data_IF_667897516434
#
_entry.id   IF_667897516434
#
_cell.length_a   1.000
_cell.length_b   1.000
_cell.length_c   1.000
_cell.angle_alpha   90.00
_cell.angle_beta   90.00
_cell.angle_gamma   90.00
#
_symmetry.space_group_name_H-M   'P 1'
#
loop_
_entity.id
_entity.type
_entity.pdbx_description
1 polymer ?
#
# COMPACT_ATOMS: atom_id res chain seq x y z
N UNK A 1 39.39 15.76 -99.62
CA UNK A 1 38.14 16.13 -99.32
C UNK A 1 37.95 16.22 -98.07
N UNK A 2 37.55 16.98 -97.14
CA UNK A 2 36.76 17.62 -96.06
C UNK A 2 37.19 17.01 -94.64
N UNK A 3 38.03 17.19 -93.81
CA UNK A 3 37.62 17.88 -92.99
C UNK A 3 36.96 17.62 -91.60
N UNK A 4 37.40 18.24 -90.18
CA UNK A 4 36.90 18.28 -88.80
C UNK A 4 38.01 17.11 -88.20
N UNK A 5 39.17 17.70 -87.20
CA UNK A 5 38.94 18.76 -86.30
C UNK A 5 38.33 18.30 -84.82
N UNK A 6 39.71 18.30 -83.72
CA UNK A 6 39.33 18.51 -82.40
C UNK A 6 39.16 16.72 -81.69
N UNK A 7 39.70 16.81 -80.41
CA UNK A 7 41.13 17.20 -79.63
C UNK A 7 41.54 16.18 -78.17
N UNK A 8 42.40 15.72 -77.86
CA UNK A 8 42.79 15.66 -76.66
C UNK A 8 41.59 16.40 -75.51
N UNK A 9 42.00 15.60 -74.29
CA UNK A 9 40.82 15.94 -73.12
C UNK A 9 41.21 15.16 -72.06
N UNK A 10 41.91 15.15 -71.51
CA UNK A 10 42.96 14.57 -69.77
C UNK A 10 41.52 15.69 -69.03
N UNK A 11 40.47 14.81 -67.61
CA UNK A 11 40.07 15.53 -66.88
C UNK A 11 39.06 14.46 -66.68
N UNK A 12 38.97 14.09 -65.04
CA UNK A 12 39.48 14.69 -63.42
C UNK A 12 39.51 13.44 -62.83
N UNK A 13 39.90 13.31 -62.08
CA UNK A 13 39.74 12.94 -60.57
C UNK A 13 38.40 13.14 -59.96
N UNK A 14 37.65 12.27 -59.42
CA UNK A 14 36.23 12.78 -59.29
C UNK A 14 36.62 11.44 -57.91
N UNK A 15 37.10 11.90 -56.63
CA UNK A 15 37.29 11.77 -55.01
C UNK A 15 36.50 10.63 -54.77
N UNK A 16 37.28 9.67 -54.35
CA UNK A 16 36.50 8.87 -53.43
C UNK A 16 35.99 9.57 -52.04
N UNK A 17 34.86 9.57 -51.89
CA UNK A 17 34.41 10.41 -50.58
C UNK A 17 34.48 9.13 -49.76
N UNK A 18 35.35 9.44 -48.65
CA UNK A 18 35.59 8.45 -47.39
C UNK A 18 34.41 7.68 -46.87
N UNK A 19 34.19 6.04 -47.46
CA UNK A 19 33.29 5.87 -46.42
C UNK A 19 32.84 6.13 -45.01
N UNK A 20 31.73 6.56 -45.19
CA UNK A 20 31.57 7.03 -43.54
C UNK A 20 30.99 5.74 -42.66
N UNK A 21 31.86 6.03 -41.90
CA UNK A 21 31.69 4.83 -40.21
C UNK A 21 31.01 4.65 -39.46
N UNK A 22 29.34 4.07 -40.68
CA UNK A 22 28.35 3.70 -40.07
C UNK A 22 28.20 2.50 -38.85
N UNK A 23 27.25 2.44 -38.04
CA UNK A 23 27.61 1.58 -37.06
C UNK A 23 26.15 0.20 -37.98
N UNK A 24 26.82 -0.90 -37.78
CA UNK A 24 26.11 -1.56 -38.15
C UNK A 24 24.23 -1.58 -38.15
N UNK A 25 23.44 -1.84 -38.73
CA UNK A 25 21.59 -1.26 -38.60
C UNK A 25 21.57 -2.27 -37.23
N UNK A 26 21.72 -3.64 -37.45
CA UNK A 26 21.14 -4.35 -36.06
C UNK A 26 21.97 -4.17 -34.84
N UNK A 27 23.34 -3.71 -34.53
CA UNK A 27 23.48 -3.21 -33.96
C UNK A 27 23.01 -2.00 -33.09
N UNK A 28 23.00 -0.99 -34.10
CA UNK A 28 22.01 0.39 -33.59
C UNK A 28 20.54 -0.21 -32.85
N UNK A 29 19.70 -1.31 -33.41
CA UNK A 29 18.71 -1.41 -33.23
C UNK A 29 18.57 -2.19 -31.56
N UNK A 30 19.46 -2.95 -31.44
CA UNK A 30 19.87 -3.71 -30.18
C UNK A 30 20.24 -2.97 -29.11
N UNK A 31 21.07 -1.68 -29.24
CA UNK A 31 21.51 -0.86 -28.47
C UNK A 31 20.04 0.54 -27.82
N UNK A 32 19.14 0.43 -29.23
CA UNK A 32 18.18 1.07 -29.21
C UNK A 32 17.16 0.38 -28.14
N UNK A 33 16.95 -0.68 -28.27
CA UNK A 33 15.77 -1.79 -27.66
C UNK A 33 16.31 -1.53 -26.21
N UNK A 34 17.37 -2.21 -25.72
CA UNK A 34 18.28 -1.96 -24.60
C UNK A 34 18.00 -0.36 -23.65
N UNK A 35 18.10 0.82 -24.42
CA UNK A 35 18.29 2.05 -24.23
C UNK A 35 16.22 2.14 -23.65
N UNK A 36 15.37 1.94 -24.68
CA UNK A 36 14.33 2.35 -24.48
C UNK A 36 13.68 1.30 -23.56
N UNK A 37 14.14 -0.27 -23.33
CA UNK A 37 13.64 -0.87 -22.17
C UNK A 37 13.88 -0.63 -20.70
N UNK A 38 15.36 0.05 -20.65
CA UNK A 38 15.56 0.81 -19.32
C UNK A 38 14.68 2.01 -19.20
N UNK A 39 15.20 2.51 -19.54
CA UNK A 39 14.20 4.38 -20.13
C UNK A 39 12.86 3.71 -19.62
N UNK A 40 11.69 2.86 -20.65
CA UNK A 40 10.23 2.56 -19.96
C UNK A 40 10.36 2.60 -18.44
N UNK A 41 11.28 1.10 -17.52
CA UNK A 41 11.29 0.45 -16.49
C UNK A 41 11.65 2.13 -15.60
N UNK A 42 12.67 2.74 -16.02
CA UNK A 42 13.01 3.92 -15.32
C UNK A 42 11.80 5.07 -14.70
N UNK A 43 11.25 5.18 -16.30
CA UNK A 43 9.61 6.14 -15.54
C UNK A 43 8.73 5.50 -15.29
N UNK A 44 8.60 4.52 -15.86
CA UNK A 44 7.34 3.87 -14.98
C UNK A 44 7.90 3.60 -13.28
N UNK A 45 8.73 3.34 -13.10
CA UNK A 45 8.96 3.46 -11.61
C UNK A 45 8.78 5.14 -10.66
N UNK A 46 8.62 6.04 -11.49
CA UNK A 46 8.53 7.38 -11.21
C UNK A 46 7.57 7.48 -9.40
N UNK A 47 6.40 7.60 -10.25
CA UNK A 47 5.57 7.55 -9.04
C UNK A 47 6.15 7.24 -7.84
N UNK A 48 6.12 6.04 -7.72
CA UNK A 48 6.49 4.97 -6.47
C UNK A 48 8.09 5.65 -5.66
N UNK A 49 9.19 6.47 -6.97
CA UNK A 49 10.10 7.31 -6.12
C UNK A 49 9.80 8.60 -5.83
N UNK A 50 8.52 9.14 -6.99
CA UNK A 50 8.17 10.37 -6.28
C UNK A 50 7.49 10.45 -4.58
N UNK A 51 6.67 9.61 -4.35
CA UNK A 51 5.85 9.30 -3.14
C UNK A 51 6.40 9.15 -2.05
N UNK A 52 7.73 8.59 -2.14
CA UNK A 52 8.55 8.45 -1.42
C UNK A 52 9.65 9.47 -0.87
N UNK A 53 10.26 10.10 -1.87
CA UNK A 53 11.10 11.14 -2.09
C UNK A 53 11.59 11.99 -2.97
N UNK A 54 10.76 12.91 -3.22
CA UNK A 54 10.62 13.95 -4.46
C UNK A 54 12.49 14.04 -5.39
N UNK A 55 13.26 14.04 -4.61
CA UNK A 55 14.38 14.02 -5.45
C UNK A 55 15.16 12.84 -6.20
N UNK A 56 14.68 11.86 -5.91
CA UNK A 56 15.05 10.28 -6.25
C UNK A 56 13.59 10.47 -7.52
N UNK A 57 12.72 10.59 -7.16
CA UNK A 57 11.46 10.63 -8.54
C UNK A 57 12.11 11.61 -9.48
N UNK A 58 12.26 12.68 -9.11
CA UNK A 58 13.26 13.27 -10.36
C UNK A 58 14.64 12.82 -10.68
N UNK A 59 15.33 12.23 -10.25
CA UNK A 59 16.38 11.49 -11.00
C UNK A 59 15.78 10.42 -11.74
N UNK A 60 14.93 9.53 -11.18
CA UNK A 60 14.46 8.42 -12.32
C UNK A 60 13.93 9.08 -13.74
N UNK A 61 13.39 10.58 -13.75
CA UNK A 61 12.51 11.61 -14.89
C UNK A 61 13.75 11.44 -16.16
N UNK A 62 14.58 12.09 -15.09
CA UNK A 62 16.00 12.32 -16.09
C UNK A 62 16.50 11.57 -16.57
N UNK A 63 16.56 10.17 -15.94
CA UNK A 63 17.44 9.08 -16.44
C UNK A 63 16.77 8.53 -17.54
N UNK A 64 15.30 8.10 -17.18
CA UNK A 64 14.31 8.12 -17.93
C UNK A 64 14.58 8.86 -19.70
N UNK A 65 14.33 10.09 -19.57
CA UNK A 65 14.24 10.95 -20.63
C UNK A 65 15.99 10.81 -21.35
N UNK A 66 16.86 10.84 -20.54
CA UNK A 66 18.33 10.46 -21.19
C UNK A 66 18.26 9.78 -21.85
N UNK A 67 17.51 8.17 -21.36
CA UNK A 67 18.10 6.98 -21.95
C UNK A 67 17.10 6.79 -23.29
N UNK A 68 16.02 7.20 -23.46
CA UNK A 68 14.97 7.41 -24.77
C UNK A 68 15.46 8.42 -25.40
N UNK A 69 16.35 9.46 -25.24
CA UNK A 69 17.17 10.30 -26.13
C UNK A 69 18.18 9.61 -26.75
N UNK A 70 19.22 8.75 -25.68
CA UNK A 70 20.08 7.82 -26.14
C UNK A 70 19.38 6.91 -27.34
N UNK A 71 18.26 6.07 -27.01
CA UNK A 71 17.74 5.07 -28.45
C UNK A 71 16.99 5.86 -29.27
N UNK A 72 16.44 7.65 -29.34
CA UNK A 72 16.36 7.84 -30.63
C UNK A 72 17.49 8.47 -31.15
N UNK A 73 18.22 9.33 -30.54
CA UNK A 73 19.78 9.60 -31.11
C UNK A 73 20.42 8.28 -31.76
N UNK A 74 20.57 6.97 -31.42
CA UNK A 74 21.45 5.95 -32.40
C UNK A 74 21.05 5.73 -33.12
N UNK A 75 19.70 5.85 -33.30
CA UNK A 75 18.29 5.33 -34.61
C UNK A 75 18.84 6.24 -35.45
N UNK A 76 18.71 7.47 -35.31
CA UNK A 76 18.56 9.04 -36.12
C UNK A 76 20.27 9.20 -36.40
N UNK A 77 21.09 8.78 -35.76
CA UNK A 77 22.51 10.04 -35.90
C UNK A 77 23.77 8.90 -34.92
N UNK A 78 24.27 8.13 -35.33
CA UNK A 78 25.36 6.68 -34.69
C UNK A 78 26.27 7.80 -34.95
N UNK A 79 26.82 9.07 -34.18
CA UNK A 79 27.85 9.63 -33.88
C UNK A 79 28.56 9.14 -33.07
N UNK A 80 30.15 8.79 -32.74
CA UNK A 80 30.73 8.59 -31.77
C UNK A 80 30.54 9.63 -30.41
N UNK A 81 30.01 10.26 -30.29
CA UNK A 81 29.91 11.06 -28.77
C UNK A 81 28.83 10.52 -28.44
N UNK A 82 27.09 10.19 -29.02
CA UNK A 82 26.02 9.31 -28.79
C UNK A 82 26.27 7.80 -27.83
N UNK A 83 27.36 7.22 -28.65
CA UNK A 83 28.04 6.00 -27.77
C UNK A 83 28.79 6.20 -27.01
N UNK A 84 29.41 7.22 -26.52
CA UNK A 84 30.11 7.40 -25.38
C UNK A 84 29.08 7.63 -24.23
N UNK A 85 28.20 8.86 -24.63
CA UNK A 85 27.24 9.38 -23.74
C UNK A 85 26.40 7.99 -23.33
N UNK A 86 26.18 6.85 -23.92
CA UNK A 86 25.67 5.71 -23.50
C UNK A 86 26.40 4.70 -22.68
N UNK A 87 27.55 4.82 -22.87
CA UNK A 87 28.63 3.92 -21.80
C UNK A 87 28.57 5.12 -20.60
N UNK A 88 28.74 6.25 -20.71
CA UNK A 88 29.28 7.00 -19.37
C UNK A 88 28.01 6.92 -18.48
N UNK A 89 26.44 7.03 -19.06
CA UNK A 89 25.37 7.18 -18.64
C UNK A 89 25.02 5.73 -17.54
N UNK A 90 24.86 4.76 -18.62
CA UNK A 90 24.72 3.56 -17.89
C UNK A 90 26.03 3.26 -16.86
N UNK A 91 27.36 3.40 -17.14
CA UNK A 91 27.94 3.30 -15.94
C UNK A 91 27.80 3.90 -15.22
N UNK A 92 27.13 5.03 -14.66
CA UNK A 92 26.66 5.97 -13.85
C UNK A 92 25.63 5.02 -13.28
N UNK A 93 24.23 4.69 -13.83
CA UNK A 93 23.28 4.18 -12.94
C UNK A 93 23.44 2.68 -12.92
N UNK A 94 24.54 1.91 -13.06
CA UNK A 94 24.80 0.84 -12.87
C UNK A 94 25.70 1.02 -11.15
N UNK A 95 26.35 1.63 -11.49
CA UNK A 95 27.40 2.06 -10.49
C UNK A 95 26.11 2.75 -8.99
N UNK A 96 25.32 3.93 -9.37
CA UNK A 96 24.23 4.24 -7.81
C UNK A 96 23.45 2.59 -7.57
N UNK A 97 23.30 2.05 -8.47
CA UNK A 97 22.40 0.57 -8.09
C UNK A 97 23.15 -0.18 -7.37
N UNK A 98 24.69 -0.74 -7.48
CA UNK A 98 25.72 -1.19 -6.60
C UNK A 98 25.82 -0.51 -5.66
N UNK A 99 25.71 0.70 -5.15
CA UNK A 99 25.70 1.20 -4.45
C UNK A 99 24.29 1.55 -3.41
N UNK A 100 23.35 1.64 -3.58
CA UNK A 100 22.16 1.25 -3.21
C UNK A 100 22.07 0.04 -2.70
N UNK A 101 22.40 -1.53 -2.84
CA UNK A 101 23.06 -2.71 -3.09
C UNK A 101 23.83 -3.34 -2.09
N UNK A 102 24.90 -2.16 -2.00
CA UNK A 102 26.01 -3.13 -1.39
C UNK A 102 26.09 -1.91 0.19
N UNK A 103 25.91 -1.24 0.26
CA UNK A 103 26.58 0.22 1.64
C UNK A 103 25.16 0.70 1.79
N UNK A 104 23.83 1.33 0.74
CA UNK A 104 22.52 2.07 1.13
C UNK A 104 22.71 3.18 0.34
N UNK A 105 21.96 4.03 -0.26
CA UNK A 105 21.91 5.16 -0.62
C UNK A 105 22.88 6.28 0.81
N UNK A 106 23.51 7.12 -0.08
CA UNK A 106 24.48 7.90 0.72
C UNK A 106 23.82 9.12 1.44
N UNK A 107 22.68 9.70 0.85
CA UNK A 107 21.70 10.52 1.52
C UNK A 107 20.38 10.32 1.40
N UNK A 108 19.31 10.80 1.62
CA UNK A 108 17.81 10.70 1.63
C UNK A 108 17.31 10.03 2.75
N UNK A 109 16.20 9.34 2.76
CA UNK A 109 15.71 8.74 3.74
C UNK A 109 16.05 7.50 4.33
N UNK A 110 16.24 6.96 3.31
CA UNK A 110 17.00 5.29 3.30
C UNK A 110 18.14 5.39 3.54
N UNK A 111 18.94 6.67 4.15
CA UNK A 111 20.39 6.92 4.28
C UNK A 111 21.54 5.58 4.94
N UNK A 112 21.83 4.50 4.22
CA UNK A 112 23.11 3.81 4.99
C UNK A 112 21.79 2.33 5.07
N UNK A 113 20.89 2.67 4.44
CA UNK A 113 20.16 1.56 4.04
C UNK A 113 20.20 0.62 3.07
N UNK A 114 20.76 -1.02 3.05
CA UNK A 114 20.88 -1.64 2.00
C UNK A 114 19.11 -2.23 1.50
N UNK A 115 19.50 -1.61 0.18
CA UNK A 115 17.83 -1.96 -0.25
C UNK A 115 17.85 -3.72 -1.06
N UNK A 116 16.91 -3.65 -0.90
CA UNK A 116 16.46 -5.49 -1.31
C UNK A 116 16.57 -5.30 -2.79
N UNK A 117 17.27 -6.41 -3.37
CA UNK A 117 16.97 -7.07 -5.07
C UNK A 117 15.74 -7.21 -5.05
N UNK A 118 14.70 -6.60 -6.10
CA UNK A 118 14.04 -6.94 -6.95
C UNK A 118 13.35 -7.30 -8.54
N UNK A 119 12.95 -7.91 -8.58
CA UNK A 119 12.68 -8.06 -10.29
C UNK A 119 12.99 -7.30 -11.13
N UNK A 120 12.11 -6.47 -10.80
CA UNK A 120 12.17 -4.74 -11.75
C UNK A 120 13.77 -3.77 -11.74
N UNK A 121 14.59 -4.25 -10.58
CA UNK A 121 15.75 -3.49 -10.29
C UNK A 121 16.84 -4.83 -11.07
N UNK A 122 16.65 -5.25 -11.57
CA UNK A 122 17.61 -6.38 -11.96
C UNK A 122 17.06 -6.52 -13.68
N UNK A 123 16.01 -6.57 -13.92
CA UNK A 123 15.62 -6.35 -15.10
C UNK A 123 15.82 -4.69 -16.24
N UNK A 124 16.03 -3.96 -15.10
CA UNK A 124 16.42 -2.60 -15.77
C UNK A 124 18.08 -2.64 -15.53
N UNK A 125 18.96 -2.94 -14.78
CA UNK A 125 20.43 -3.12 -14.40
C UNK A 125 20.91 -3.91 -15.74
N UNK A 126 19.99 -5.21 -16.04
CA UNK A 126 20.86 -6.17 -16.88
C UNK A 126 20.17 -5.96 -18.40
N UNK A 127 19.30 -4.36 -18.77
CA UNK A 127 19.21 -3.96 -19.71
C UNK A 127 20.27 -2.76 -20.11
N UNK A 128 20.99 -1.92 -19.34
CA UNK A 128 21.58 -1.13 -19.29
C UNK A 128 23.06 -1.81 -19.11
N UNK A 129 23.30 -2.73 -18.61
CA UNK A 129 24.43 -3.35 -18.93
C UNK A 129 24.91 -3.97 -20.14
N UNK A 130 23.80 -4.81 -21.05
CA UNK A 130 23.89 -4.97 -22.75
C UNK A 130 24.26 -3.57 -23.47
N UNK A 131 23.42 -2.54 -23.07
CA UNK A 131 23.79 -1.24 -23.70
C UNK A 131 25.03 -0.76 -23.37
N UNK A 132 25.78 -0.74 -22.72
CA UNK A 132 26.66 -0.37 -21.81
C UNK A 132 27.96 -1.93 -23.04
N UNK A 133 27.70 -3.05 -22.71
CA UNK A 133 28.62 -3.72 -23.57
C UNK A 133 28.61 -3.85 -25.10
N UNK A 134 26.93 -3.31 -25.57
CA UNK A 134 27.22 -3.35 -27.10
C UNK A 134 27.82 -1.70 -27.68
N UNK A 135 27.45 -0.47 -26.69
CA UNK A 135 27.96 0.45 -27.18
C UNK A 135 29.43 0.40 -26.91
N UNK A 136 29.97 -0.43 -25.56
CA UNK A 136 31.81 0.20 -26.14
C UNK A 136 32.10 -1.17 -27.25
N UNK A 137 31.19 -2.82 -27.47
CA UNK A 137 31.88 -3.10 -28.93
C UNK A 137 31.69 -2.35 -29.75
N UNK A 138 30.28 -1.55 -30.26
CA UNK A 138 30.39 -0.21 -31.26
C UNK A 138 31.43 0.68 -31.33
N UNK A 139 32.19 1.02 -30.17
CA UNK A 139 33.46 1.77 -29.95
C UNK A 139 34.78 0.76 -30.60
N UNK A 140 34.65 0.23 -29.97
CA UNK A 140 36.05 -0.95 -30.63
C UNK A 140 36.04 -1.72 -31.40
N UNK A 141 35.03 -2.03 -31.52
CA UNK A 141 34.80 -2.98 -33.31
C UNK A 141 33.71 -2.52 -33.98
N UNK A 142 33.54 -1.18 -34.63
CA UNK A 142 32.51 -0.91 -35.34
C UNK A 142 32.20 -1.75 -36.98
N UNK A 143 32.94 -2.72 -37.06
CA UNK A 143 32.57 -3.77 -38.37
C UNK A 143 32.08 -4.85 -38.02
N UNK A 144 31.99 -5.40 -36.27
CA UNK A 144 32.01 -7.02 -35.93
C UNK A 144 30.51 -7.82 -36.44
N UNK A 145 29.80 -6.83 -36.92
CA UNK A 145 28.45 -7.30 -37.51
C UNK A 145 28.50 -7.57 -39.12
N UNK A 146 29.27 -6.56 -39.54
CA UNK A 146 29.21 -6.31 -40.93
C UNK A 146 29.37 -7.23 -42.08
N UNK A 147 29.75 -8.43 -41.24
CA UNK A 147 30.19 -9.69 -41.94
C UNK A 147 29.42 -10.97 -42.18
N UNK A 148 28.25 -10.47 -41.09
CA UNK A 148 26.91 -11.68 -40.56
C UNK A 148 26.65 -12.24 -41.52
N UNK A 149 25.98 -13.64 -42.00
CA UNK A 149 25.17 -13.88 -42.61
C UNK A 149 23.93 -13.54 -42.69
N UNK A 150 22.99 -13.95 -42.92
CA UNK A 150 21.14 -13.60 -43.27
C UNK A 150 20.84 -14.30 -41.99
N UNK A 151 21.01 -15.55 -41.74
CA UNK A 151 20.70 -16.23 -40.62
C UNK A 151 21.20 -16.02 -38.95
N UNK A 152 22.50 -15.51 -38.71
CA UNK A 152 23.25 -14.48 -38.49
C UNK A 152 21.98 -12.72 -37.58
N UNK A 153 21.90 -12.26 -38.84
CA UNK A 153 20.68 -11.02 -38.69
C UNK A 153 19.33 -11.66 -38.21
N UNK A 154 19.08 -13.03 -38.50
CA UNK A 154 17.34 -13.04 -38.44
C UNK A 154 17.67 -13.38 -36.50
N UNK A 155 18.78 -13.98 -35.78
CA UNK A 155 18.55 -14.62 -34.57
C UNK A 155 18.78 -13.14 -33.83
N UNK A 156 19.73 -12.51 -34.79
CA UNK A 156 20.02 -11.42 -33.63
C UNK A 156 18.70 -10.10 -33.92
N UNK A 157 17.76 -10.27 -35.02
CA UNK A 157 16.55 -9.60 -34.68
C UNK A 157 15.80 -9.84 -33.34
N UNK A 158 15.81 -11.03 -33.11
CA UNK A 158 14.87 -11.47 -31.66
C UNK A 158 15.42 -10.49 -30.47
N UNK A 159 16.78 -10.02 -30.30
CA UNK A 159 17.17 -9.43 -29.06
C UNK A 159 16.82 -7.81 -29.10
N UNK A 160 16.27 -7.12 -30.15
CA UNK A 160 15.44 -5.94 -29.72
C UNK A 160 14.14 -5.93 -29.25
N UNK A 161 13.26 -7.52 -30.10
CA UNK A 161 12.05 -7.57 -29.29
C UNK A 161 12.20 -8.15 -27.88
N UNK A 162 12.92 -9.24 -28.07
CA UNK A 162 12.97 -9.48 -26.26
C UNK A 162 13.04 -8.46 -25.02
N UNK A 163 14.68 -7.94 -25.74
CA UNK A 163 14.26 -6.63 -24.83
C UNK A 163 13.00 -5.79 -24.44
N UNK A 164 12.22 -5.61 -25.33
CA UNK A 164 11.17 -5.23 -24.94
C UNK A 164 10.33 -6.23 -24.05
N UNK A 165 10.21 -7.05 -24.61
CA UNK A 165 8.91 -7.67 -23.98
C UNK A 165 9.44 -8.22 -22.60
N UNK A 166 10.94 -7.67 -22.04
CA UNK A 166 11.62 -8.39 -20.81
C UNK A 166 11.28 -7.06 -20.30
N UNK A 167 11.39 -5.67 -21.12
CA UNK A 167 10.96 -4.56 -19.57
C UNK A 167 9.54 -4.19 -20.00
N UNK A 168 8.61 -4.95 -20.82
CA UNK A 168 7.26 -4.96 -20.07
C UNK A 168 6.63 -5.55 -19.28
N UNK A 169 7.35 -6.76 -19.23
CA UNK A 169 7.36 -8.11 -18.20
C UNK A 169 7.83 -7.53 -16.59
N UNK A 170 8.62 -6.59 -16.60
CA UNK A 170 9.43 -6.19 -15.65
C UNK A 170 8.04 -5.08 -14.97
N UNK A 171 7.71 -4.04 -16.05
CA UNK A 171 6.42 -3.26 -15.76
C UNK A 171 5.65 -3.55 -15.35
N UNK A 172 4.91 -4.72 -15.91
CA UNK A 172 3.87 -5.43 -15.30
C UNK A 172 3.71 -6.40 -14.21
N UNK A 173 4.89 -6.47 -13.98
CA UNK A 173 4.80 -7.56 -12.63
C UNK A 173 4.56 -6.47 -11.10
N UNK A 174 4.58 -8.21 -10.42
CA UNK A 174 3.92 -7.61 -9.12
C UNK A 174 5.19 -6.98 -8.36
N UNK A 175 6.73 -6.98 -8.84
CA UNK A 175 8.03 -6.24 -8.84
C UNK A 175 7.78 -5.01 -8.99
N UNK A 176 6.92 -4.61 -9.96
CA UNK A 176 6.91 -3.21 -10.00
C UNK A 176 6.29 -2.36 -8.92
N UNK A 177 5.03 -3.20 -9.25
CA UNK A 177 3.65 -2.70 -8.27
C UNK A 177 4.14 -2.63 -6.47
N UNK A 178 5.05 -3.70 -6.15
CA UNK A 178 5.33 -3.31 -5.02
C UNK A 178 6.83 -3.10 -4.70
N UNK A 179 7.48 -2.58 -5.03
CA UNK A 179 9.14 -2.29 -5.87
C UNK A 179 8.88 -1.09 -3.97
N UNK A 180 9.63 -1.58 -3.20
CA UNK A 180 9.56 -0.63 -1.78
C UNK A 180 11.06 -1.00 -1.33
N UNK A 181 11.24 0.45 -0.84
CA UNK A 181 12.87 0.52 -0.11
C UNK A 181 12.84 -0.47 1.09
N UNK A 182 14.20 -0.45 1.50
CA UNK A 182 13.91 -0.41 2.84
C UNK A 182 13.66 0.17 4.18
N UNK A 183 13.37 -0.46 5.28
CA UNK A 183 12.50 1.02 6.20
C UNK A 183 13.67 1.83 6.67
N UNK A 184 13.07 2.96 6.67
CA UNK A 184 13.81 3.61 7.62
C UNK A 184 14.22 3.66 8.90
N UNK A 185 15.72 3.86 9.01
CA UNK A 185 16.20 3.90 10.53
C UNK A 185 15.10 4.11 11.78
N UNK A 186 14.81 3.00 12.75
CA UNK A 186 14.14 2.58 13.44
C UNK A 186 12.53 2.52 13.28
N UNK A 187 12.73 2.22 11.74
CA UNK A 187 11.27 1.34 11.64
C UNK A 187 11.92 -0.09 11.07
N UNK A 188 11.04 -0.95 10.87
CA UNK A 188 11.28 -2.47 10.51
C UNK A 188 10.09 -2.58 9.50
N UNK A 189 10.31 -3.93 8.35
CA UNK A 189 9.08 -4.06 7.38
C UNK A 189 8.34 -5.27 8.38
N UNK A 190 7.09 -4.42 8.67
CA UNK A 190 5.94 -5.03 8.64
C UNK A 190 6.45 -6.97 8.18
N UNK A 191 5.69 -7.33 9.15
CA UNK A 191 6.15 -8.95 8.47
C UNK A 191 4.53 -8.86 7.56
N UNK A 192 5.18 -9.75 6.75
CA UNK A 192 4.26 -9.86 5.41
C UNK A 192 2.81 -10.38 5.66
N UNK A 193 1.80 -9.59 5.86
CA UNK A 193 0.50 -10.69 5.18
C UNK A 193 0.57 -11.74 4.57
N UNK A 194 0.40 -12.72 5.04
CA UNK A 194 0.80 -14.23 4.50
C UNK A 194 -0.68 -14.11 3.88
N UNK A 195 -0.41 -14.30 2.11
CA UNK A 195 -1.16 -13.71 1.00
C UNK A 195 -2.57 -12.85 1.09
N UNK A 196 -2.65 -12.17 -0.01
CA UNK A 196 -3.60 -12.16 -1.31
C UNK A 196 -4.50 -11.38 -0.85
N UNK A 197 -4.17 -10.05 -0.83
CA UNK A 197 -5.06 -8.93 -1.33
C UNK A 197 -5.23 -9.31 -2.56
N UNK A 198 -6.58 -9.65 -2.95
CA UNK A 198 -7.40 -10.15 -4.12
C UNK A 198 -7.31 -8.48 -5.02
N UNK A 199 -6.34 -8.20 -6.03
CA UNK A 199 -6.82 -6.58 -6.67
C UNK A 199 -8.04 -7.31 -8.05
N UNK A 200 -8.90 -6.59 -7.73
CA UNK A 200 -9.98 -6.33 -8.94
C UNK A 200 -10.56 -5.00 -9.36
N UNK A 201 -10.28 -4.19 -10.41
CA UNK A 201 -11.56 -3.59 -10.83
C UNK A 201 -11.35 -2.28 -9.91
N UNK A 202 -10.39 -1.30 -10.59
CA UNK A 202 -10.27 0.45 -10.47
C UNK A 202 -11.94 0.19 -11.69
N UNK A 203 -13.11 1.41 -10.93
CA UNK A 203 -13.51 2.19 -11.66
C UNK A 203 -13.43 3.98 -10.88
N UNK A 204 -12.96 4.59 -11.77
CA UNK A 204 -13.24 6.11 -12.04
C UNK A 204 -13.89 6.63 -11.13
N UNK A 205 -13.57 7.64 -10.13
CA UNK A 205 -13.98 9.03 -9.56
C UNK A 205 -12.64 10.02 -8.99
N UNK A 206 -13.40 10.92 -10.16
CA UNK A 206 -12.10 12.17 -9.92
C UNK A 206 -12.69 12.71 -8.86
N UNK A 207 -11.69 13.23 -7.90
CA UNK A 207 -11.46 14.40 -6.87
C UNK A 207 -10.36 14.74 -6.02
N UNK A 208 -9.64 15.66 -5.88
CA UNK A 208 -7.98 15.87 -5.78
C UNK A 208 -7.88 16.04 -4.30
N UNK A 209 -6.90 15.64 -3.64
CA UNK A 209 -6.43 15.63 -2.52
C UNK A 209 -6.54 15.07 -1.83
N UNK A 210 -5.77 13.60 -0.73
CA UNK A 210 -4.50 13.50 -1.36
C UNK A 210 -3.84 11.77 -0.15
N UNK A 211 -3.23 11.71 -0.81
CA UNK A 211 -2.25 10.01 -0.50
C UNK A 211 -3.41 9.09 0.32
N UNK A 212 -3.34 8.24 -0.63
CA UNK A 212 -3.58 6.52 0.02
C UNK A 212 -4.26 6.05 -1.09
N UNK A 213 -3.16 5.73 -2.12
CA UNK A 213 -2.36 4.45 -2.89
C UNK A 213 -2.04 3.41 -2.46
N UNK A 214 -2.61 2.70 -2.11
CA UNK A 214 -1.95 1.24 -1.44
C UNK A 214 -1.24 0.82 -2.32
N UNK A 215 0.19 0.92 -2.09
CA UNK A 215 1.39 0.32 -2.72
C UNK A 215 1.60 -1.10 -1.80
N UNK A 216 1.34 -1.83 -2.50
CA UNK A 216 1.69 -3.65 -1.47
C UNK A 216 2.99 -4.03 -1.08
N UNK A 217 3.30 -3.15 -0.84
CA UNK A 217 4.65 -3.34 0.09
C UNK A 217 4.87 -3.50 1.59
N UNK A 218 5.66 -4.43 2.13
CA UNK A 218 5.13 -4.06 3.11
C UNK A 218 5.38 -2.56 4.48
N UNK A 219 4.32 -2.82 4.67
CA UNK A 219 4.18 -1.11 5.59
C UNK A 219 5.64 -0.88 6.39
N UNK A 220 6.16 -0.04 6.91
CA UNK A 220 7.33 -0.18 7.91
C UNK A 220 6.78 0.48 9.03
N UNK A 221 6.60 -0.07 9.92
CA UNK A 221 6.45 -0.09 11.40
C UNK A 221 7.41 0.44 12.48
N UNK A 222 6.97 1.12 13.26
CA UNK A 222 7.74 1.64 14.40
C UNK A 222 8.18 -0.10 14.76
N UNK A 223 9.97 -0.28 15.35
CA UNK A 223 10.50 -1.21 15.85
C UNK A 223 10.02 -1.58 16.61
N UNK A 224 9.18 -1.08 18.01
CA UNK A 224 8.72 -1.84 19.62
C UNK A 224 7.11 -1.30 19.65
N UNK A 225 6.32 -1.37 18.32
CA UNK A 225 4.76 -1.19 18.59
C UNK A 225 4.09 -2.62 19.19
N UNK A 226 4.67 -3.73 19.00
CA UNK A 226 4.14 -5.02 18.75
C UNK A 226 2.97 -5.28 17.78
N UNK A 227 3.28 -4.55 16.79
CA UNK A 227 2.34 -4.58 15.35
C UNK A 227 1.09 -3.80 15.80
N UNK A 228 0.99 -2.76 16.94
CA UNK A 228 -0.38 -2.18 16.79
C UNK A 228 -0.50 -1.25 15.54
N UNK A 229 0.76 -0.30 14.92
CA UNK A 229 0.13 0.08 13.55
C UNK A 229 -0.06 -0.38 12.61
N UNK A 230 -0.31 -1.97 12.92
CA UNK A 230 -0.47 -3.10 11.60
C UNK A 230 -2.30 -3.22 11.51
N UNK A 231 -2.78 -2.43 12.69
CA UNK A 231 -4.10 -2.12 12.67
C UNK A 231 -4.85 -1.13 11.75
N UNK A 232 -5.71 -1.58 11.54
CA UNK A 232 -6.98 -0.22 10.99
C UNK A 232 -8.28 -0.77 10.97
N UNK A 233 -9.18 0.09 11.34
CA UNK A 233 -10.58 -0.22 11.58
C UNK A 233 -11.18 1.06 10.81
N UNK A 234 -11.47 0.21 9.24
CA UNK A 234 -13.06 1.04 8.42
C UNK A 234 -11.86 2.23 7.59
N UNK A 235 -13.33 2.91 6.53
CA UNK A 235 -12.12 4.27 5.70
C UNK A 235 -12.65 5.00 6.84
N UNK A 236 -12.02 6.23 7.26
CA UNK A 236 -12.24 7.11 7.75
C UNK A 236 -11.22 8.06 7.58
N UNK A 237 -11.39 9.55 7.56
CA UNK A 237 -10.55 10.88 7.36
C UNK A 237 -9.44 10.83 8.72
N UNK A 238 -8.71 11.64 8.77
CA UNK A 238 -7.46 11.05 9.92
C UNK A 238 -7.93 11.41 11.33
N UNK A 239 -8.15 10.44 12.64
CA UNK A 239 -8.26 11.05 13.30
C UNK A 239 -7.37 11.48 14.43
N UNK A 240 -7.96 12.72 15.25
CA UNK A 240 -7.89 13.74 15.35
C UNK A 240 -8.30 14.24 17.54
N UNK A 241 -7.36 14.82 17.56
CA UNK A 241 -7.63 15.21 19.40
C UNK A 241 -7.43 16.62 19.34
N UNK A 242 -8.11 17.03 19.02
CA UNK A 242 -7.94 18.56 19.25
C UNK A 242 -8.13 19.36 20.47
N UNK A 243 -7.72 20.30 21.02
CA UNK A 243 -8.20 21.20 22.29
C UNK A 243 -9.51 21.51 22.21
N UNK A 244 -10.16 21.46 22.64
CA UNK A 244 -11.77 22.25 22.49
C UNK A 244 -11.66 22.99 23.46
N UNK A 245 -12.34 24.56 23.16
CA UNK A 245 -12.95 25.02 24.14
C UNK A 245 -13.72 25.13 25.28
N UNK A 246 -13.54 25.89 26.64
CA UNK A 246 -14.64 25.11 27.44
C UNK A 246 -15.73 24.59 27.79
N UNK A 247 -16.83 25.73 27.08
CA UNK A 247 -17.92 25.06 26.71
C UNK A 247 -18.20 24.10 25.86
N UNK A 248 -17.27 23.74 24.88
CA UNK A 248 -17.62 22.22 24.00
C UNK A 248 -17.01 21.89 24.64
N UNK A 249 -16.12 21.30 25.24
CA UNK A 249 -15.65 20.59 25.89
C UNK A 249 -16.58 19.68 27.47
N UNK A 250 -17.49 20.66 28.21
CA UNK A 250 -18.07 20.72 29.19
C UNK A 250 -19.38 20.20 29.05
N UNK A 251 -20.13 20.45 27.10
CA UNK A 251 -21.13 19.70 26.59
C UNK A 251 -20.73 17.85 25.91
N UNK A 252 -19.63 18.13 25.25
CA UNK A 252 -18.70 16.79 25.30
C UNK A 252 -18.90 15.79 26.61
N UNK A 253 -18.36 16.40 27.89
CA UNK A 253 -18.30 15.54 29.15
C UNK A 253 -20.18 14.85 29.32
N UNK A 254 -20.22 15.77 29.60
CA UNK A 254 -22.59 15.13 29.20
C UNK A 254 -22.61 14.23 28.31
N UNK A 255 -22.22 14.33 27.58
CA UNK A 255 -22.08 13.41 26.41
C UNK A 255 -21.52 12.05 26.80
N UNK A 256 -20.44 12.22 27.39
CA UNK A 256 -19.46 10.59 27.42
C UNK A 256 -19.62 10.50 28.98
N UNK A 257 -20.72 11.39 29.79
CA UNK A 257 -21.13 10.72 31.21
C UNK A 257 -22.52 10.09 31.09
N UNK A 258 -23.31 10.51 29.92
CA UNK A 258 -23.88 9.18 29.61
C UNK A 258 -23.99 8.20 28.97
N UNK A 259 -22.38 8.23 28.04
CA UNK A 259 -22.38 6.65 27.86
C UNK A 259 -21.27 5.99 29.24
N UNK A 260 -20.66 6.60 29.72
CA UNK A 260 -20.68 6.27 31.47
C UNK A 260 -21.64 5.60 32.41
N UNK A 261 -22.99 5.84 31.77
CA UNK A 261 -24.01 5.65 32.84
C UNK A 261 -24.59 3.98 32.04
N UNK A 262 -24.30 4.16 30.73
CA UNK A 262 -24.80 3.19 30.23
C UNK A 262 -23.53 1.62 30.55
N UNK A 263 -22.71 1.75 30.67
CA UNK A 263 -21.30 1.32 31.33
C UNK A 263 -22.03 0.45 32.53
N UNK A 264 -22.80 0.77 33.48
CA UNK A 264 -22.97 0.17 34.64
C UNK A 264 -24.10 -0.41 34.86
N UNK A 265 -24.60 -0.77 33.46
CA UNK A 265 -26.09 -1.20 32.91
C UNK A 265 -25.34 -2.80 32.39
N UNK A 266 -24.27 -2.99 31.97
CA UNK A 266 -23.90 -3.93 30.85
C UNK A 266 -22.23 -4.32 31.17
N UNK A 267 -21.49 -4.40 32.66
CA UNK A 267 -20.38 -4.45 33.26
C UNK A 267 -19.95 -5.74 32.54
N UNK A 268 -20.36 -7.37 32.13
CA UNK A 268 -19.61 -8.16 32.22
C UNK A 268 -20.69 -8.65 30.09
N UNK A 269 -20.05 -9.18 29.37
CA UNK A 269 -20.54 -10.26 28.35
C UNK A 269 -21.85 -10.67 28.51
N UNK A 270 -21.98 -11.90 30.32
CA UNK A 270 -23.24 -11.66 30.82
C UNK A 270 -24.58 -11.12 30.82
N UNK A 271 -24.58 -9.66 31.24
CA UNK A 271 -25.52 -8.65 31.61
C UNK A 271 -25.99 -8.25 29.74
N UNK A 272 -24.55 -8.07 28.97
CA UNK A 272 -25.17 -7.62 27.64
C UNK A 272 -25.61 -8.98 26.90
N UNK A 273 -25.53 -10.18 27.11
CA UNK A 273 -26.33 -11.65 26.66
C UNK A 273 -27.45 -11.74 27.04
N UNK A 274 -28.08 -11.00 28.03
CA UNK A 274 -29.46 -11.11 28.97
C UNK A 274 -30.03 -10.05 28.91
N UNK A 275 -29.04 -9.21 28.07
CA UNK A 275 -29.81 -7.47 27.59
C UNK A 275 -30.46 -8.08 25.27
N UNK A 276 -29.93 -9.63 25.39
CA UNK A 276 -30.27 -9.35 24.12
C UNK A 276 -29.38 -9.09 23.37
N UNK A 277 -27.89 -8.32 23.26
CA UNK A 277 -26.77 -8.34 23.03
C UNK A 277 -26.65 -9.67 22.43
N UNK A 278 -25.57 -9.76 20.89
CA UNK A 278 -25.11 -10.53 20.57
C UNK A 278 -23.79 -10.69 20.17
N UNK A 279 -23.19 -11.69 19.47
CA UNK A 279 -21.58 -11.44 19.74
C UNK A 279 -21.64 -11.28 18.05
N UNK A 280 -20.46 -10.21 17.84
CA UNK A 280 -20.73 -9.91 16.30
C UNK A 280 -19.51 -10.05 15.80
N UNK A 281 -18.87 -11.36 15.50
CA UNK A 281 -17.32 -11.23 15.06
C UNK A 281 -16.48 -12.22 16.11
N UNK A 282 -15.63 -12.30 15.56
CA UNK A 282 -14.33 -12.90 16.53
C UNK A 282 -13.89 -11.60 17.41
N UNK A 283 -13.48 -11.78 18.67
CA UNK A 283 -12.12 -10.61 19.19
C UNK A 283 -11.01 -10.38 18.03
N UNK A 284 -10.72 -9.11 18.60
CA UNK A 284 -9.82 -8.80 17.52
C UNK A 284 -8.81 -7.73 18.38
N UNK A 285 -7.68 -7.54 18.55
CA UNK A 285 -7.16 -7.31 19.12
C UNK A 285 -6.78 -5.85 19.02
N UNK A 286 -7.06 -4.86 19.27
CA UNK A 286 -7.20 -3.27 19.14
C UNK A 286 -8.94 -3.07 19.35
N UNK A 287 -9.70 -3.79 19.48
CA UNK A 287 -11.18 -2.90 19.37
C UNK A 287 -12.23 -4.49 20.20
N UNK A 288 -11.67 -5.07 20.90
CA UNK A 288 -11.96 -5.93 21.61
C UNK A 288 -13.05 -6.96 20.92
N UNK A 289 -14.02 -7.61 21.97
CA UNK A 289 -15.24 -8.50 21.59
C UNK A 289 -16.35 -7.32 21.53
N UNK A 290 -17.08 -7.39 20.15
CA UNK A 290 -18.05 -6.79 20.04
C UNK A 290 -19.60 -7.42 20.19
N UNK A 291 -20.37 -7.17 20.78
CA UNK A 291 -21.72 -8.04 21.34
C UNK A 291 -22.59 -6.36 20.33
N UNK A 292 -23.47 -6.40 19.31
CA UNK A 292 -24.57 -5.82 18.55
C UNK A 292 -25.77 -6.02 19.13
N UNK A 293 -26.58 -5.07 19.21
CA UNK A 293 -28.10 -5.47 18.87
C UNK A 293 -28.63 -3.92 17.60
N UNK A 294 -29.05 -4.66 17.34
CA UNK A 294 -29.76 -3.85 16.05
C UNK A 294 -31.66 -3.84 15.73
N UNK A 295 -31.92 -2.74 16.73
CA UNK A 295 -33.40 -2.43 16.48
C UNK A 295 -33.21 -0.64 16.72
N UNK A 296 -34.27 0.05 15.95
CA UNK A 296 -34.01 1.40 15.24
C UNK A 296 -33.27 2.13 16.08
N UNK A 297 -33.27 1.75 17.72
CA UNK A 297 -32.77 2.91 18.24
C UNK A 297 -31.15 2.96 18.37
N UNK A 298 -30.74 1.69 18.30
CA UNK A 298 -29.45 1.24 18.15
C UNK A 298 -28.98 1.75 16.55
N UNK A 299 -29.98 1.52 15.31
CA UNK A 299 -29.13 1.77 14.45
C UNK A 299 -29.25 3.89 13.65
N UNK A 300 -29.83 4.37 14.83
CA UNK A 300 -29.88 6.24 14.74
C UNK A 300 -30.16 6.51 13.62
N UNK A 301 -31.46 6.36 12.72
CA UNK A 301 -31.43 6.80 11.50
C UNK A 301 -31.40 8.52 11.72
N UNK A 302 -31.84 9.12 12.78
CA UNK A 302 -31.94 10.68 11.99
C UNK A 302 -30.10 11.35 12.34
N UNK A 303 -29.52 10.05 12.19
CA UNK A 303 -27.69 11.02 12.62
C UNK A 303 -27.71 11.49 13.43
N UNK A 304 -28.15 11.70 14.93
CA UNK A 304 -28.55 12.94 16.01
C UNK A 304 -27.70 11.85 16.90
N UNK A 305 -26.59 12.63 17.62
CA UNK A 305 -25.87 12.13 18.84
C UNK A 305 -26.78 12.67 20.10
N UNK A 306 -27.80 12.17 19.97
CA UNK A 306 -28.42 13.04 21.50
C UNK A 306 -28.72 11.91 22.27
N UNK A 307 -29.54 12.29 23.64
CA UNK A 307 -29.35 11.76 24.91
C UNK A 307 -29.88 10.32 24.31
N UNK A 308 -30.70 10.10 23.64
CA UNK A 308 -31.30 8.70 23.43
C UNK A 308 -30.84 7.56 22.38
N UNK A 309 -29.70 8.15 21.12
CA UNK A 309 -28.86 7.64 20.62
C UNK A 309 -27.78 7.72 21.27
N UNK A 310 -27.40 8.33 22.26
CA UNK A 310 -26.09 7.86 23.31
C UNK A 310 -26.40 7.03 24.34
N UNK A 311 -27.83 6.44 24.48
CA UNK A 311 -28.10 5.22 25.63
C UNK A 311 -28.15 3.89 25.01
N UNK A 312 -28.00 3.91 23.78
CA UNK A 312 -28.07 2.96 22.46
C UNK A 312 -27.08 2.68 21.98
N UNK A 313 -25.81 1.95 22.10
CA UNK A 313 -24.46 2.04 21.38
C UNK A 313 -25.48 1.07 20.68
N UNK A 314 -25.21 0.59 19.19
CA UNK A 314 -24.96 -0.43 18.47
C UNK A 314 -23.92 -1.83 19.14
N UNK A 315 -23.01 -1.37 19.50
CA UNK A 315 -22.07 -2.62 20.13
C UNK A 315 -21.68 -2.16 21.44
N UNK A 316 -21.80 -3.26 22.36
CA UNK A 316 -20.76 -3.45 23.94
C UNK A 316 -19.58 -3.75 23.37
N UNK A 317 -18.59 -2.93 23.70
CA UNK A 317 -17.21 -4.01 23.39
C UNK A 317 -16.75 -4.70 25.09
N UNK A 318 -15.94 -5.43 24.62
CA UNK A 318 -15.72 -6.56 25.72
C UNK A 318 -13.83 -6.53 25.50
N UNK A 319 -13.57 -6.94 26.67
CA UNK A 319 -11.95 -7.36 26.83
C UNK A 319 -12.12 -8.77 26.55
N UNK A 320 -12.94 -9.71 26.32
CA UNK A 320 -12.84 -10.91 26.06
C UNK A 320 -14.35 -11.51 25.25
N UNK A 321 -14.29 -12.71 25.04
CA UNK A 321 -15.27 -13.39 25.53
C UNK A 321 -16.39 -14.67 26.36
N UNK A 322 -15.35 -14.69 27.57
CA UNK A 322 -15.77 -15.08 28.44
C UNK A 322 -16.86 -14.13 29.19
N UNK A 323 -18.15 -15.34 29.95
CA UNK A 323 -19.19 -14.51 30.63
C UNK A 323 -18.79 -13.42 31.60
N UNK A 324 -17.80 -13.32 31.82
CA UNK A 324 -17.10 -12.37 32.83
C UNK A 324 -16.28 -11.13 32.27
N UNK A 325 -16.11 -11.44 31.28
CA UNK A 325 -15.25 -10.39 30.29
C UNK A 325 -15.57 -8.87 30.62
N UNK A 326 -14.93 -7.58 31.16
CA UNK A 326 -15.72 -6.42 31.46
C UNK A 326 -15.63 -5.81 30.10
N UNK A 327 -16.66 -4.99 30.18
CA UNK A 327 -16.78 -3.67 29.24
C UNK A 327 -15.85 -2.76 29.55
N UNK A 328 -15.28 -2.42 27.97
CA UNK A 328 -14.38 -1.89 27.74
C UNK A 328 -14.48 -0.28 26.87
N UNK A 329 -15.39 -0.53 25.97
CA UNK A 329 -15.69 0.59 25.35
C UNK A 329 -17.26 0.25 24.51
N UNK A 330 -17.67 1.23 23.44
CA UNK A 330 -18.82 1.47 22.69
C UNK A 330 -18.80 1.75 21.18
N UNK A 331 -19.84 1.47 20.42
CA UNK A 331 -19.48 1.18 19.30
C UNK A 331 -20.66 2.04 18.73
N UNK A 332 -21.15 3.18 18.32
CA UNK A 332 -22.17 3.29 17.85
C UNK A 332 -22.34 3.68 16.45
N UNK A 333 -23.77 3.56 15.83
CA UNK A 333 -23.97 2.94 14.53
C UNK A 333 -24.98 4.30 13.92
N UNK A 334 -24.85 4.55 12.84
CA UNK A 334 -25.93 5.44 12.18
C UNK A 334 -26.12 5.03 10.66
N UNK A 335 -27.76 5.26 10.23
CA UNK A 335 -28.02 4.51 8.91
C UNK A 335 -28.13 6.23 7.93
N UNK A 336 -27.90 6.80 8.86
CA UNK A 336 -28.13 8.55 8.18
C UNK A 336 -27.55 8.37 6.90
N UNK A 337 -28.12 8.78 5.71
CA UNK A 337 -26.82 8.75 4.41
C UNK A 337 -26.09 10.05 4.16
N UNK A 338 -26.17 10.72 4.63
CA UNK A 338 -24.79 12.27 5.39
C UNK A 338 -23.84 11.67 6.75
N UNK A 339 -22.82 12.04 6.86
CA UNK A 339 -21.96 12.01 8.10
C UNK A 339 -23.06 12.17 8.97
N UNK A 340 -22.89 11.82 10.41
CA UNK A 340 -24.10 11.69 11.70
C UNK A 340 -23.10 13.49 12.09
N UNK A 341 -24.80 14.44 12.95
CA UNK A 341 -24.33 15.38 13.44
C UNK A 341 -23.80 14.40 14.87
N UNK A 342 -22.76 14.29 14.99
CA UNK A 342 -22.17 13.10 16.18
C UNK A 342 -22.13 14.04 17.14
N UNK A 343 -20.82 13.47 18.13
CA UNK A 343 -20.75 14.58 19.81
C UNK A 343 -20.25 15.80 18.97
N UNK A 344 -20.51 16.33 20.66
CA UNK A 344 -19.73 18.01 20.51
C UNK A 344 -18.96 18.28 20.30
N UNK A 345 -17.90 18.99 19.30
CA UNK A 345 -16.76 19.29 19.15
C UNK A 345 -16.42 18.81 17.48
N UNK A 346 -14.83 18.45 17.27
CA UNK A 346 -13.91 18.41 16.15
C UNK A 346 -13.31 17.13 16.22
N UNK A 347 -13.51 16.12 17.33
CA UNK A 347 -12.79 15.02 17.64
C UNK A 347 -13.44 13.71 17.27
N UNK A 348 -14.54 13.77 17.03
CA UNK A 348 -15.34 12.17 16.68
C UNK A 348 -15.12 12.36 15.26
N UNK A 349 -14.41 10.94 14.90
CA UNK A 349 -14.45 10.88 13.23
C UNK A 349 -14.86 9.29 13.09
N UNK A 350 -16.18 9.67 12.13
CA UNK A 350 -16.91 8.49 11.94
C UNK A 350 -16.37 7.66 11.02
N UNK A 351 -16.53 6.07 10.60
CA UNK A 351 -15.56 5.28 9.49
C UNK A 351 -16.85 4.64 8.96
N UNK A 352 -16.81 4.18 7.86
CA UNK A 352 -17.59 2.95 7.42
C UNK A 352 -16.67 2.10 6.64
N UNK A 353 -17.11 0.50 6.44
CA UNK A 353 -16.39 -0.54 6.09
C UNK A 353 -17.07 -0.74 4.76
N UNK A 354 -15.89 -1.51 3.84
CA UNK A 354 -16.53 -2.44 2.79
C UNK A 354 -16.42 -3.24 2.42
N UNK A 355 -16.90 -4.21 1.92
CA UNK A 355 -16.71 -5.56 1.42
C UNK A 355 -16.81 -6.68 2.72
N UNK A 356 -17.80 -5.88 4.00
CA UNK A 356 -18.11 -7.16 4.94
C UNK A 356 -19.07 -8.53 4.19
N UNK A 357 -18.14 -9.18 4.60
CA UNK A 357 -19.45 -10.83 5.29
C UNK A 357 -19.96 -10.75 6.63
N UNK A 358 -21.60 -10.79 6.15
CA UNK A 358 -22.30 -10.63 7.36
C UNK A 358 -22.94 -12.45 6.93
N UNK A 359 -22.97 -12.89 8.72
CA UNK A 359 -24.23 -13.81 8.34
C UNK A 359 -25.19 -13.80 9.48
N UNK A 360 -26.17 -14.23 9.37
CA UNK A 360 -27.17 -13.99 10.75
C UNK A 360 -26.98 -15.41 11.44
N UNK A 361 -26.86 -15.26 12.70
CA UNK A 361 -26.90 -15.62 13.96
C UNK A 361 -27.66 -16.65 14.31
N UNK A 362 -27.42 -17.61 14.62
CA UNK A 362 -28.33 -18.65 14.94
C UNK A 362 -29.17 -18.24 16.55
N UNK A 363 -30.14 -17.49 16.85
CA UNK A 363 -30.56 -17.05 17.21
C UNK A 363 -31.42 -15.60 17.76
N UNK A 364 -30.92 -15.14 16.18
CA UNK A 364 -31.07 -13.48 15.90
C UNK A 364 -29.96 -12.79 16.33
N UNK A 365 -29.75 -11.55 15.61
CA UNK A 365 -28.62 -10.66 15.23
C UNK A 365 -27.52 -11.03 13.95
N UNK A 366 -26.72 -10.73 13.86
CA UNK A 366 -25.67 -10.47 12.99
C UNK A 366 -24.25 -10.87 12.67
N UNK A 367 -23.10 -11.78 12.61
CA UNK A 367 -22.07 -12.46 12.95
C UNK A 367 -21.75 -11.68 11.83
N UNK A 368 -20.22 -11.72 11.88
CA UNK A 368 -19.40 -10.97 10.97
C UNK A 368 -17.71 -12.18 10.89
N UNK A 369 -18.52 -13.19 10.12
CA UNK A 369 -17.26 -14.47 10.20
C UNK A 369 -15.86 -13.96 9.82
N UNK A 370 -15.42 -13.20 8.95
CA UNK A 370 -14.01 -12.35 8.97
C UNK A 370 -13.97 -11.13 9.63
N UNK A 371 -14.60 -10.59 10.80
CA UNK A 371 -14.55 -9.27 10.90
C UNK A 371 -15.37 -8.19 10.14
N UNK A 372 -14.91 -6.65 11.24
CA UNK A 372 -15.28 -5.60 9.62
C UNK A 372 -14.32 -5.02 9.25
N UNK A 373 -13.09 -5.39 9.15
CA UNK A 373 -11.72 -4.77 8.70
C UNK A 373 -11.46 -5.49 7.72
N UNK A 374 -11.86 -6.63 7.52
CA UNK A 374 -10.84 -7.48 6.25
C UNK A 374 -12.84 -7.07 5.18
N UNK A 375 -11.91 -6.94 3.79
CA UNK A 375 -12.64 -7.26 2.72
C UNK A 375 -12.46 -8.50 1.79
N UNK A 376 -13.72 -8.67 2.61
CA UNK A 376 -14.47 -10.35 2.57
C UNK A 376 -14.30 -10.96 0.58
N UNK A 377 -14.05 -11.34 0.06
CA UNK A 377 -14.41 -12.03 -1.14
C UNK A 377 -16.06 -12.21 -1.64
N UNK A 378 -16.57 -11.95 -2.45
CA UNK A 378 -18.15 -12.54 -2.43
C UNK A 378 -17.89 -14.04 -2.37
N UNK A 379 -16.75 -14.94 -2.92
CA UNK A 379 -16.79 -16.23 -2.64
C UNK A 379 -16.51 -16.59 -0.98
N UNK A 380 -15.64 -16.02 -0.55
CA UNK A 380 -15.41 -16.25 0.73
C UNK A 380 -16.14 -16.40 1.57
N UNK A 381 -17.29 -15.42 1.61
CA UNK A 381 -18.79 -14.76 2.22
C UNK A 381 -19.53 -16.10 1.57
N UNK A 382 -19.89 -16.44 0.21
CA UNK A 382 -20.68 -17.19 0.06
C UNK A 382 -20.16 -18.73 0.58
N UNK A 383 -18.90 -19.33 1.10
CA UNK A 383 -18.17 -20.24 1.84
C UNK A 383 -18.77 -20.87 2.90
N UNK A 384 -18.83 -19.45 3.64
CA UNK A 384 -19.68 -19.20 5.21
C UNK A 384 -21.02 -19.31 5.05
N UNK A 385 -21.85 -19.29 4.06
CA UNK A 385 -23.20 -19.06 3.83
C UNK A 385 -23.43 -17.76 4.59
N UNK A 386 -23.16 -16.58 4.39
CA UNK A 386 -23.19 -15.07 4.42
C UNK A 386 -23.73 -14.53 3.37
N UNK A 387 -23.83 -13.40 3.53
CA UNK A 387 -24.22 -11.91 2.56
C UNK A 387 -23.23 -10.93 2.29
N UNK A 388 -22.74 -10.72 1.33
CA UNK A 388 -21.88 -9.63 1.13
C UNK A 388 -22.61 -8.10 1.40
N UNK A 389 -22.20 -7.11 2.69
CA UNK A 389 -22.69 -5.81 2.23
C UNK A 389 -21.35 -4.72 1.89
N UNK A 390 -21.84 -4.36 0.97
CA UNK A 390 -20.48 -3.35 -0.19
C UNK A 390 -20.40 -2.40 0.72
N UNK A 391 -21.26 -1.55 1.57
CA UNK A 391 -20.61 -0.64 1.77
C UNK A 391 -21.52 -0.54 3.38
N UNK A 392 -20.83 -0.25 5.02
CA UNK A 392 -21.79 0.20 6.36
C UNK A 392 -22.13 1.59 5.61
N UNK A 393 -22.57 2.09 6.79
CA UNK A 393 -22.98 3.43 6.98
C UNK A 393 -21.98 3.83 7.87
N UNK A 394 -22.31 4.74 9.19
CA UNK A 394 -21.81 5.16 9.81
C UNK A 394 -21.59 4.92 11.06
N UNK A 395 -19.79 4.83 12.11
CA UNK A 395 -19.72 3.85 13.06
C UNK A 395 -18.65 4.51 13.54
N UNK A 396 -18.85 4.58 14.92
CA UNK A 396 -17.44 5.07 15.47
C UNK A 396 -17.23 4.75 16.86
N UNK A 397 -15.93 4.52 17.30
CA UNK A 397 -15.63 3.91 18.84
C UNK A 397 -15.41 5.36 19.66
N UNK A 398 -16.21 4.57 20.98
CA UNK A 398 -16.21 5.40 21.77
C UNK A 398 -15.43 4.67 23.81
N UNK A 399 -14.23 5.19 23.58
CA UNK A 399 -13.60 4.99 25.10
C UNK A 399 -14.04 5.86 25.85
N UNK A 400 -14.99 5.16 26.62
CA UNK A 400 -15.66 6.34 28.18
C UNK A 400 -15.24 5.17 29.47
N UNK A 401 -14.93 3.64 28.92
CA UNK A 401 -15.27 2.75 30.11
C UNK A 401 -13.71 3.39 31.29
N UNK A 402 -13.86 4.00 32.87
CA UNK A 402 -12.61 4.20 33.37
C UNK A 402 -11.96 2.88 33.16
N UNK A 403 -10.75 3.32 32.90
CA UNK A 403 -9.39 2.29 32.83
C UNK A 403 -9.06 2.26 31.13
N UNK A 404 -10.01 2.68 30.41
CA UNK A 404 -9.89 2.21 28.85
C UNK A 404 -9.78 3.63 28.10
N UNK A 405 -10.28 4.95 28.86
CA UNK A 405 -10.38 6.35 28.30
C UNK A 405 -9.41 7.20 28.16
N UNK A 406 -8.24 6.84 29.23
CA UNK A 406 -7.15 7.64 28.63
C UNK A 406 -6.06 6.92 27.54
N UNK A 407 -6.52 7.37 26.50
CA UNK A 407 -5.56 7.23 25.50
C UNK A 407 -5.44 8.44 24.33
N UNK A 408 -3.69 8.20 24.16
CA UNK A 408 -3.33 9.93 23.63
C UNK A 408 -3.99 10.69 22.73
N UNK A 409 -4.87 9.70 21.55
CA UNK A 409 -5.79 9.79 20.48
C UNK A 409 -6.82 10.77 21.16
N UNK A 410 -7.28 10.36 22.34
CA UNK A 410 -8.25 10.50 22.90
C UNK A 410 -9.78 9.64 23.04
N UNK A 411 -10.56 9.56 23.40
CA UNK A 411 -11.70 8.53 23.67
C UNK A 411 -12.80 8.17 22.13
N UNK A 412 -12.02 8.62 20.83
CA UNK A 412 -12.50 8.63 19.32
C UNK A 412 -11.33 7.67 18.71
N UNK A 413 -10.27 7.35 19.70
CA UNK A 413 -9.41 6.51 18.88
C UNK A 413 -10.54 5.23 17.97
N UNK A 414 -9.99 4.99 17.23
CA UNK A 414 -10.51 3.62 16.34
C UNK A 414 -9.77 2.25 17.40
N UNK A 415 -8.63 2.22 17.45
CA UNK A 415 -8.23 1.65 18.66
C UNK A 415 -7.29 1.76 19.68
N UNK A 416 -7.69 0.77 20.90
CA UNK A 416 -7.18 0.82 22.01
C UNK A 416 -5.88 -0.40 22.00
N UNK A 417 -4.99 0.75 22.44
CA UNK A 417 -3.48 0.12 23.02
C UNK A 417 -3.79 -0.68 23.97
N UNK A 418 -4.57 -1.30 24.61
CA UNK A 418 -4.78 -1.72 25.61
C UNK A 418 -5.01 -3.01 25.62
N UNK A 419 -5.80 -3.52 24.07
CA UNK A 419 -6.27 -4.74 23.88
C UNK A 419 -5.74 -5.16 23.13
N UNK A 420 -4.92 -6.09 23.52
CA UNK A 420 -3.82 -6.89 22.70
C UNK A 420 -4.36 -7.90 23.00
N UNK A 421 -3.70 -9.15 22.10
CA UNK A 421 -3.60 -10.16 22.25
C UNK A 421 -2.93 -10.66 23.57
N UNK A 422 -2.83 -12.30 23.80
CA UNK A 422 -2.30 -12.76 25.09
C UNK A 422 -0.53 -12.87 25.49
N UNK A 423 -0.36 -12.66 24.13
CA UNK A 423 1.43 -12.60 24.15
C UNK A 423 1.50 -10.88 24.07
N UNK A 424 1.01 -9.87 24.33
CA UNK A 424 1.21 -8.27 24.21
C UNK A 424 1.97 -7.61 23.07
N UNK A 425 0.84 -8.61 22.18
CA UNK A 425 1.20 -8.06 20.65
C UNK A 425 -0.37 -7.83 19.96
N UNK A 426 -0.47 -7.45 18.88
CA UNK A 426 -1.35 -7.49 18.15
C UNK A 426 -1.49 -7.94 16.92
N UNK A 427 -0.07 -9.19 16.79
CA UNK A 427 -0.83 -10.06 15.41
C UNK A 427 -1.80 -10.79 15.49
N UNK A 428 -2.55 -10.84 14.48
CA UNK A 428 -3.52 -11.31 14.10
C UNK A 428 -3.23 -13.11 12.81
N UNK A 429 -4.33 -13.88 13.55
CA UNK A 429 -4.01 -15.11 12.23
C UNK A 429 -4.19 -14.83 10.99
N UNK A 430 -3.92 -15.28 9.49
CA UNK A 430 -4.17 -15.29 8.32
C UNK A 430 -5.48 -14.91 8.12
N UNK A 431 -6.02 -14.10 7.43
CA UNK A 431 -7.62 -13.74 7.16
C UNK A 431 -8.83 -15.33 6.16
N UNK A 432 -7.43 -16.21 6.01
CA UNK A 432 -8.00 -17.26 5.54
C UNK A 432 -8.46 -18.34 6.86
N UNK A 433 -7.96 -18.11 7.84
CA UNK A 433 -8.14 -18.91 8.95
C UNK A 433 -9.80 -18.04 10.04
N UNK A 434 -9.71 -17.06 9.31
CA UNK A 434 -10.04 -16.35 10.83
C UNK A 434 -12.07 -17.12 10.72
N UNK A 435 -12.81 -17.72 9.71
CA UNK A 435 -14.18 -18.18 9.81
C UNK A 435 -14.05 -19.64 10.49
N UNK A 436 -12.38 -20.05 10.46
CA UNK A 436 -12.32 -21.14 11.35
C UNK A 436 -11.92 -21.16 12.62
N UNK A 437 -11.64 -19.80 13.03
CA UNK A 437 -11.26 -19.23 14.27
C UNK A 437 -12.86 -18.16 14.79
N UNK A 438 -14.06 -18.39 15.03
CA UNK A 438 -15.22 -17.40 14.95
C UNK A 438 -14.98 -16.79 16.78
N UNK A 439 -14.15 -17.26 17.59
CA UNK A 439 -13.70 -16.64 18.66
C UNK A 439 -12.63 -15.58 18.90
N UNK A 440 -11.60 -15.67 18.33
CA UNK A 440 -10.74 -14.96 18.09
C UNK A 440 -9.14 -14.81 17.02
N UNK A 441 -9.40 -14.16 16.69
CA UNK A 441 -8.09 -13.60 15.79
C UNK A 441 -6.82 -13.44 16.05
N UNK A 442 -6.30 -13.51 17.23
CA UNK A 442 -4.80 -13.45 17.61
C UNK A 442 -4.58 -14.50 17.59
N UNK A 443 -3.43 -14.18 17.02
CA UNK A 443 -1.79 -15.51 16.54
C UNK A 443 -1.98 -16.28 18.36
N UNK A 444 -1.60 -15.40 19.21
CA UNK A 444 -1.32 -16.04 20.12
C UNK A 444 -2.73 -16.91 20.61
N UNK A 445 -3.57 -17.17 19.80
CA UNK A 445 -5.09 -17.83 20.29
C UNK A 445 -5.82 -17.47 21.51
N UNK A 446 -5.60 -16.17 21.89
CA UNK A 446 -6.22 -15.77 23.17
C UNK A 446 -6.06 -14.56 23.40
N UNK A 447 -7.32 -13.20 23.71
CA UNK A 447 -7.11 -12.09 24.16
C UNK A 447 -6.73 -12.20 25.53
N UNK A 448 -5.92 -10.79 25.44
CA UNK A 448 -4.86 -10.77 26.65
C UNK A 448 -4.72 -9.12 27.02
N UNK A 449 -4.62 -8.75 28.16
CA UNK A 449 -3.48 -7.90 28.55
C UNK A 449 -2.00 -8.27 28.93
N UNK A 450 -1.05 -7.26 28.33
CA UNK A 450 -0.06 -7.23 29.22
C UNK A 450 -0.39 -7.00 30.82
N UNK A 451 0.12 -8.03 31.53
CA UNK A 451 0.04 -7.98 32.62
C UNK A 451 -0.32 -6.41 33.44
N UNK A 452 -1.27 -6.36 34.59
CA UNK A 452 -1.65 -5.47 35.35
C UNK A 452 -2.40 -4.46 34.72
N UNK A 453 -4.12 -5.16 35.17
CA UNK A 453 -5.47 -4.63 36.30
C UNK A 453 -6.58 -5.55 36.05
N UNK A 454 -6.66 -6.34 37.22
CA UNK A 454 -8.41 -6.10 37.12
C UNK A 454 -8.90 -5.40 37.81
N UNK A 455 -9.99 -4.32 36.96
CA UNK A 455 -10.59 -3.35 37.54
C UNK A 455 -11.36 -3.99 38.80
N UNK A 456 -11.16 -3.37 39.99
CA UNK A 456 -12.18 -3.53 40.82
C UNK A 456 -13.32 -2.38 41.01
N UNK A 457 -14.35 -3.04 41.55
CA UNK A 457 -15.54 -2.24 41.37
C UNK A 457 -15.48 -1.27 42.50
N UNK A 458 -14.73 -0.24 43.09
CA UNK A 458 -14.05 0.98 43.47
C UNK A 458 -14.08 1.98 42.27
N UNK A 459 -13.66 1.55 41.22
CA UNK A 459 -13.48 2.63 40.24
C UNK A 459 -14.50 2.74 38.94
N UNK A 460 -15.89 1.62 39.67
CA UNK A 460 -16.75 2.34 38.86
C UNK A 460 -17.92 3.27 39.66
N UNK A 461 -17.38 3.76 40.81
CA UNK A 461 -18.24 5.05 41.36
C UNK A 461 -17.71 5.85 41.55
#
# INVERSE_FOLDING_TARGET
MTDTVITDGTTDDAGTAPAGTELAPMLRACIAACAAGAAAIHLAMVPAHMAEWAPEGVAFVLTGWLQLAIAALVLVRSRRWVLHTSVISSAIFIGAYLVTRTVGAPFGPQQGVVEPRSFVDLACVLLEALMLGLSLVALWRPRLTATWNHQAMVLASIVPVAALLFATSAVTSKSASNHAHGCPKGQIAAPKPTLASGSSAATTSTTLAADGHNHAGPACVPENDNGFSLLGNGHHHAIVNNPLDPVTQAALDKQLAITREVALQYPTVASAEAAGYKKAGPYSPGLGSHYTRSTAAELNASGVMDEEALRHPLALLYFGNDPDSELVGFMYYSISPVEPTGFVGTNDVWHSHTDICLKNAPGGGVDAPFGADLQATQEQCAQVGGFMLKQTQWMIHVWTVPGWDNLSGGVFQEENNKLACSDGTFYVLPPEQWADNPTNICRSKAPGAPSDRRITEAALR
#
